data_IF_779095503281
#
_entry.id   IF_779095503281
#
_cell.length_a   1.000
_cell.length_b   1.000
_cell.length_c   1.000
_cell.angle_alpha   90.00
_cell.angle_beta   90.00
_cell.angle_gamma   90.00
#
_symmetry.space_group_name_H-M   'P 1'
#
loop_
_entity.id
_entity.type
_entity.pdbx_description
1 polymer ?
#
# COMPACT_ATOMS: atom_id res chain seq x y z
N UNK A 1 -34.77 -72.67 -9.46
CA UNK A 1 -33.33 -72.17 -10.18
C UNK A 1 -34.92 -70.88 -10.31
N UNK A 2 -34.26 -69.42 -9.31
CA UNK A 2 -34.11 -68.23 -10.33
C UNK A 2 -33.26 -67.69 -8.77
N UNK A 3 -32.32 -67.10 -10.17
CA UNK A 3 -31.80 -65.93 -9.43
C UNK A 3 -31.95 -64.30 -9.25
N UNK A 4 -32.20 -63.78 -8.44
CA UNK A 4 -32.59 -62.73 -8.17
C UNK A 4 -31.30 -62.04 -7.63
N UNK A 5 -30.61 -60.93 -8.52
CA UNK A 5 -29.93 -60.25 -8.89
C UNK A 5 -29.78 -58.79 -7.57
N UNK A 6 -29.90 -58.57 -6.35
CA UNK A 6 -30.12 -57.37 -5.45
C UNK A 6 -29.20 -56.15 -6.04
N UNK A 7 -29.28 -54.85 -6.99
CA UNK A 7 -29.06 -54.44 -7.13
C UNK A 7 -28.80 -53.16 -5.07
N UNK A 8 -27.69 -53.32 -4.72
CA UNK A 8 -27.43 -52.16 -3.77
C UNK A 8 -26.87 -51.08 -4.41
N UNK A 9 -27.89 -49.99 -4.18
CA UNK A 9 -27.40 -48.90 -4.90
C UNK A 9 -26.91 -47.94 -3.94
N UNK A 10 -25.55 -48.22 -3.82
CA UNK A 10 -24.75 -46.96 -2.98
C UNK A 10 -25.05 -45.37 -3.24
N UNK A 11 -25.77 -44.43 -2.89
CA UNK A 11 -25.88 -43.16 -2.76
C UNK A 11 -24.92 -42.94 -2.25
N UNK A 12 -23.61 -42.38 -2.93
CA UNK A 12 -22.62 -41.65 -2.27
C UNK A 12 -23.56 -39.71 -2.62
N UNK A 13 -23.72 -39.31 -0.72
CA UNK A 13 -24.17 -38.12 -0.55
C UNK A 13 -22.24 -37.49 -0.28
N UNK A 14 -22.14 -36.92 -1.67
CA UNK A 14 -20.86 -35.57 -1.31
C UNK A 14 -21.15 -34.42 -0.91
N UNK A 15 -21.46 -34.57 0.44
CA UNK A 15 -21.68 -33.08 1.50
C UNK A 15 -20.10 -32.68 0.68
N UNK A 16 -20.84 -31.26 -0.46
CA UNK A 16 -19.86 -30.47 -0.67
C UNK A 16 -19.85 -29.36 0.57
N UNK A 17 -19.37 -29.03 1.31
CA UNK A 17 -19.10 -28.15 2.21
C UNK A 17 -18.77 -27.41 1.47
N UNK A 18 -19.31 -25.98 0.93
CA UNK A 18 -18.95 -24.56 0.33
C UNK A 18 -18.60 -24.02 1.28
N UNK A 19 -17.01 -24.09 1.83
CA UNK A 19 -16.55 -23.09 2.74
C UNK A 19 -16.31 -22.01 1.91
N UNK A 20 -17.59 -20.79 1.61
CA UNK A 20 -17.72 -19.69 0.92
C UNK A 20 -16.58 -18.50 1.68
N UNK A 21 -15.19 -18.68 1.85
CA UNK A 21 -14.47 -17.65 1.82
C UNK A 21 -14.32 -17.18 0.71
N UNK A 22 -14.64 -15.97 0.48
CA UNK A 22 -14.65 -15.18 -1.33
C UNK A 22 -13.12 -15.03 -0.95
N UNK A 23 -12.49 -16.35 -1.69
CA UNK A 23 -10.70 -16.21 -2.24
C UNK A 23 -10.71 -15.34 -2.93
N UNK A 24 -10.13 -14.26 -3.25
CA UNK A 24 -9.62 -13.19 -4.75
C UNK A 24 -9.02 -13.88 -5.25
N UNK A 25 -9.73 -14.13 -6.60
CA UNK A 25 -9.05 -15.04 -7.43
C UNK A 25 -7.48 -14.44 -7.97
N UNK A 26 -6.51 -15.24 -7.45
CA UNK A 26 -4.93 -15.17 -8.16
C UNK A 26 -5.00 -14.23 -9.39
N UNK A 27 -5.46 -14.02 -10.38
CA UNK A 27 -5.39 -12.72 -11.42
C UNK A 27 -5.88 -11.37 -10.74
N UNK A 28 -7.00 -11.38 -9.69
CA UNK A 28 -7.70 -10.00 -9.42
C UNK A 28 -6.68 -9.26 -8.61
N UNK A 29 -5.70 -10.43 -7.68
CA UNK A 29 -4.77 -9.99 -6.57
C UNK A 29 -3.07 -9.35 -7.04
N UNK A 30 -3.15 -10.14 -8.72
CA UNK A 30 -2.20 -9.53 -9.18
C UNK A 30 -2.47 -7.85 -9.25
N UNK A 31 -3.38 -7.98 -10.51
CA UNK A 31 -3.58 -6.98 -10.72
C UNK A 31 -3.97 -5.26 -9.55
N UNK A 32 -4.61 -5.81 -8.76
CA UNK A 32 -4.73 -4.76 -7.41
C UNK A 32 -3.34 -4.55 -7.26
N UNK A 33 -1.97 -5.39 -6.81
CA UNK A 33 -0.54 -5.59 -6.51
C UNK A 33 0.13 -4.20 -7.61
N UNK A 34 -0.06 -4.90 -8.41
CA UNK A 34 0.37 -4.04 -9.79
C UNK A 34 -0.44 -2.30 -9.42
N UNK A 35 -1.38 -1.98 -9.36
CA UNK A 35 -2.28 -0.78 -8.97
C UNK A 35 -1.56 0.08 -8.11
N UNK A 36 -1.10 -0.89 -6.53
CA UNK A 36 -0.45 -0.15 -5.94
C UNK A 36 1.07 -0.20 -5.81
N UNK A 37 1.35 -0.65 -6.53
CA UNK A 37 2.94 -0.62 -6.86
C UNK A 37 2.98 0.53 -7.85
N UNK A 38 1.90 0.49 -8.59
CA UNK A 38 1.84 2.19 -9.59
C UNK A 38 1.64 3.48 -8.69
N UNK A 39 0.52 3.21 -8.19
CA UNK A 39 0.23 3.89 -7.20
C UNK A 39 1.68 4.82 -6.08
N UNK A 40 2.56 3.48 -5.50
CA UNK A 40 3.86 4.17 -4.66
C UNK A 40 5.04 4.49 -5.79
N UNK A 41 4.85 4.16 -6.72
CA UNK A 41 5.29 4.96 -7.85
C UNK A 41 5.56 6.68 -8.37
N UNK A 42 4.33 6.26 -8.00
CA UNK A 42 3.42 7.62 -8.70
C UNK A 42 3.58 8.96 -7.51
N UNK A 43 3.24 8.33 -6.50
CA UNK A 43 3.80 9.04 -4.92
C UNK A 43 5.22 9.33 -4.77
N UNK A 44 5.81 8.28 -5.12
CA UNK A 44 7.72 8.87 -4.79
C UNK A 44 7.77 9.83 -5.98
N UNK A 45 7.54 9.42 -7.53
CA UNK A 45 8.39 10.78 -8.71
C UNK A 45 7.43 11.91 -7.82
N UNK A 46 6.08 12.15 -7.44
CA UNK A 46 5.65 13.34 -7.50
C UNK A 46 6.18 14.16 -5.87
N UNK A 47 6.38 13.00 -5.13
CA UNK A 47 7.74 13.92 -3.91
C UNK A 47 8.67 14.29 -4.21
N UNK A 48 9.50 13.62 -4.76
CA UNK A 48 10.82 13.72 -5.61
C UNK A 48 10.87 15.07 -6.22
N UNK A 49 9.65 15.50 -7.39
CA UNK A 49 9.04 16.22 -7.94
C UNK A 49 8.99 17.45 -7.36
N UNK A 50 8.75 17.50 -5.93
CA UNK A 50 7.76 18.47 -5.48
C UNK A 50 6.27 18.82 -6.28
N UNK A 51 6.00 18.05 -6.43
CA UNK A 51 4.08 18.04 -7.37
C UNK A 51 3.55 17.72 -5.78
N UNK A 52 3.03 19.15 -5.49
CA UNK A 52 2.17 18.39 -4.56
C UNK A 52 0.80 18.15 -4.80
N UNK A 53 0.36 18.93 -5.89
CA UNK A 53 -0.94 18.18 -6.40
C UNK A 53 -1.00 16.70 -6.88
N UNK A 54 0.08 16.57 -7.83
CA UNK A 54 -0.13 15.01 -8.14
C UNK A 54 0.66 14.08 -7.16
N UNK A 55 1.21 14.18 -6.10
CA UNK A 55 1.30 13.23 -4.66
C UNK A 55 -0.15 13.73 -3.90
N UNK A 56 -0.98 14.57 -4.29
CA UNK A 56 -1.94 14.89 -3.34
C UNK A 56 -3.35 13.71 -4.57
N UNK A 57 -3.11 14.08 -5.14
CA UNK A 57 -4.19 12.87 -6.23
C UNK A 57 -3.99 11.64 -6.05
N UNK A 58 -3.08 10.93 -5.38
CA UNK A 58 -2.88 9.43 -5.17
C UNK A 58 -3.22 9.67 -3.62
N UNK A 59 -3.61 10.45 -2.89
CA UNK A 59 -3.73 10.04 -1.80
C UNK A 59 -5.51 10.39 -1.28
N UNK A 60 -6.30 9.32 -0.70
CA UNK A 60 -7.82 9.37 -0.78
C UNK A 60 -8.02 10.88 -0.19
N UNK A 61 -9.42 10.96 -0.23
CA UNK A 61 -10.24 12.34 0.09
C UNK A 61 -10.38 11.33 1.42
N UNK A 62 -10.75 10.39 2.09
CA UNK A 62 -11.02 9.51 3.63
C UNK A 62 -9.85 9.13 4.34
N UNK A 63 -8.38 10.20 3.60
CA UNK A 63 -7.20 9.96 4.40
C UNK A 63 -7.39 10.60 5.50
N UNK A 64 -7.28 9.86 6.73
CA UNK A 64 -7.23 10.77 8.16
C UNK A 64 -6.08 12.37 8.28
N UNK A 65 -6.60 13.02 8.30
CA UNK A 65 -6.05 14.34 8.65
C UNK A 65 -5.47 14.54 7.33
N UNK A 66 -6.20 14.49 6.27
CA UNK A 66 -5.35 14.53 4.85
C UNK A 66 -5.00 16.16 4.54
N UNK A 67 -5.68 17.32 5.23
CA UNK A 67 -5.45 18.60 5.09
C UNK A 67 -3.84 18.94 6.10
N UNK A 68 -4.01 18.31 7.32
CA UNK A 68 -2.62 18.68 8.38
C UNK A 68 -1.57 17.70 7.35
N UNK A 69 -1.73 16.50 6.42
CA UNK A 69 -0.56 16.37 5.89
C UNK A 69 -0.50 16.67 4.55
N UNK A 70 -1.16 17.51 3.87
CA UNK A 70 -1.49 17.82 2.76
C UNK A 70 -0.18 19.05 2.93
N UNK A 71 -0.48 19.96 4.09
CA UNK A 71 0.66 20.99 5.00
C UNK A 71 1.72 20.56 4.85
N UNK A 72 1.96 19.28 5.29
CA UNK A 72 3.30 19.05 5.81
C UNK A 72 4.24 18.71 4.33
N UNK A 73 3.34 17.86 3.55
CA UNK A 73 4.12 18.12 2.66
C UNK A 73 4.72 19.35 2.05
N UNK A 74 4.21 19.97 1.58
CA UNK A 74 4.06 21.55 1.32
C UNK A 74 5.04 21.98 2.21
N UNK A 75 5.08 21.78 3.38
CA UNK A 75 6.47 22.30 4.22
C UNK A 75 8.01 21.97 4.11
N UNK A 76 7.58 20.49 3.71
CA UNK A 76 9.01 19.75 3.04
C UNK A 76 8.79 20.45 1.72
N UNK A 77 8.01 20.29 1.05
CA UNK A 77 8.93 21.08 -0.22
C UNK A 77 9.56 22.40 -0.51
N UNK A 78 8.79 23.33 0.64
CA UNK A 78 9.15 24.31 0.94
C UNK A 78 10.91 24.63 1.28
N UNK A 79 11.12 23.56 2.62
CA UNK A 79 12.04 23.51 3.08
C UNK A 79 13.58 22.57 2.55
N UNK A 80 13.17 21.96 1.54
CA UNK A 80 13.76 21.70 0.99
C UNK A 80 13.98 21.09 -0.54
N UNK A 81 15.49 21.53 -1.12
CA UNK A 81 15.68 21.60 -2.55
C UNK A 81 15.50 20.46 -2.87
N UNK A 82 16.25 19.93 -2.68
CA UNK A 82 16.08 18.46 -3.41
C UNK A 82 15.78 17.61 -2.33
N UNK A 83 15.45 16.55 -2.97
CA UNK A 83 14.70 15.61 -2.28
C UNK A 83 14.76 13.91 -3.16
N UNK A 84 15.30 13.10 -2.44
CA UNK A 84 15.70 11.75 -2.87
C UNK A 84 15.25 10.79 -2.05
N UNK A 85 14.33 10.00 -2.73
CA UNK A 85 13.10 8.52 -2.17
C UNK A 85 13.02 7.43 -2.78
N UNK A 86 13.60 6.59 -2.28
CA UNK A 86 13.96 5.24 -2.32
C UNK A 86 12.81 4.21 -1.74
N UNK A 87 12.50 3.29 -2.63
CA UNK A 87 11.67 1.84 -1.93
C UNK A 87 12.72 0.84 -2.50
N UNK A 88 12.88 0.22 -1.02
CA UNK A 88 13.38 -1.05 -1.36
C UNK A 88 12.74 -1.86 -1.64
N UNK A 89 12.62 -2.82 -2.68
CA UNK A 89 11.84 -3.90 -3.16
C UNK A 89 12.23 -5.33 -2.58
N UNK A 90 13.11 -5.20 -1.98
CA UNK A 90 14.13 -6.61 -1.88
C UNK A 90 12.97 -7.69 -0.79
N UNK A 91 11.81 -6.68 0.14
CA UNK A 91 11.20 -7.38 1.14
C UNK A 91 10.04 -6.84 1.42
N UNK A 92 9.21 -6.74 0.20
CA UNK A 92 7.53 -6.14 0.08
C UNK A 92 7.12 -7.39 0.52
N UNK A 93 5.48 -6.90 1.14
CA UNK A 93 4.42 -7.92 1.62
C UNK A 93 3.33 -7.03 1.12
N UNK A 94 2.66 -7.83 0.72
CA UNK A 94 1.45 -7.29 0.12
C UNK A 94 0.37 -8.51 0.77
N UNK A 95 -0.77 -7.97 1.50
CA UNK A 95 -1.77 -8.19 2.28
C UNK A 95 -2.88 -7.70 1.91
N UNK A 96 -3.91 -8.99 1.71
CA UNK A 96 -5.45 -8.12 1.57
C UNK A 96 -6.48 -8.56 2.54
N UNK A 97 -6.75 -7.59 2.96
CA UNK A 97 -7.60 -7.93 4.11
C UNK A 97 -8.86 -7.93 4.34
N UNK A 98 -9.65 -8.31 4.86
CA UNK A 98 -11.13 -8.91 4.89
C UNK A 98 -11.97 -7.77 4.68
N UNK A 99 -11.79 -6.33 4.39
CA UNK A 99 -12.57 -5.35 3.71
C UNK A 99 -12.10 -5.27 2.02
N UNK A 100 -11.25 -6.04 1.51
CA UNK A 100 -10.54 -5.67 0.27
C UNK A 100 -9.57 -5.31 0.55
N UNK A 101 -9.02 -4.11 1.38
CA UNK A 101 -7.83 -3.22 1.34
C UNK A 101 -6.30 -3.68 1.09
N UNK A 102 -5.62 -3.09 0.71
CA UNK A 102 -4.55 -3.88 0.14
C UNK A 102 -3.35 -3.51 1.09
N UNK A 103 -2.61 -3.90 1.86
CA UNK A 103 -1.95 -3.44 2.89
C UNK A 103 -0.44 -3.76 2.06
N UNK A 104 0.72 -3.04 2.05
CA UNK A 104 2.03 -3.30 1.44
C UNK A 104 2.80 -2.56 2.19
N UNK A 105 3.91 -3.21 2.71
CA UNK A 105 4.84 -3.46 4.19
C UNK A 105 6.49 -3.58 3.01
N UNK A 106 7.00 -1.96 2.94
CA UNK A 106 8.13 -2.09 2.75
C UNK A 106 9.05 -1.49 3.12
N UNK A 107 10.50 -0.99 3.20
CA UNK A 107 11.82 -0.11 3.38
C UNK A 107 11.95 0.59 2.57
N UNK A 108 12.22 1.98 2.98
CA UNK A 108 12.84 3.06 2.23
C UNK A 108 13.69 4.30 2.51
N UNK A 109 14.32 4.48 2.58
CA UNK A 109 15.10 5.65 2.37
C UNK A 109 14.82 6.79 1.79
N UNK A 110 15.53 7.85 2.37
CA UNK A 110 15.08 9.68 2.07
C UNK A 110 16.29 10.31 2.41
N UNK A 111 16.94 11.07 1.14
CA UNK A 111 18.02 11.95 1.52
C UNK A 111 17.11 13.14 0.95
N UNK A 112 17.00 14.27 1.89
CA UNK A 112 16.58 15.93 1.90
C UNK A 112 17.38 16.81 2.03
N UNK A 113 18.12 17.54 0.92
CA UNK A 113 18.67 18.48 1.26
C UNK A 113 18.36 19.79 1.19
N UNK A 114 18.88 20.60 2.45
CA UNK A 114 18.28 22.21 1.79
C UNK A 114 19.25 23.02 0.87
N UNK A 115 19.11 24.22 0.54
CA UNK A 115 19.64 24.84 -0.39
C UNK A 115 20.57 25.34 0.26
N UNK A 116 21.28 25.61 1.61
CA UNK A 116 22.88 25.50 2.10
C UNK A 116 23.66 24.19 2.14
N UNK A 117 23.09 23.37 1.41
CA UNK A 117 23.39 21.88 1.66
C UNK A 117 23.38 21.10 2.47
N UNK A 118 23.00 21.08 3.61
CA UNK A 118 23.00 20.45 4.29
C UNK A 118 21.78 18.92 4.39
N UNK A 119 22.37 17.68 4.55
CA UNK A 119 21.32 16.73 3.62
C UNK A 119 20.91 15.96 5.13
N UNK A 120 19.53 15.77 5.19
CA UNK A 120 19.47 14.94 6.11
C UNK A 120 18.99 13.46 5.61
N UNK A 121 19.08 12.59 6.23
CA UNK A 121 19.09 11.06 6.45
C UNK A 121 18.23 10.53 6.84
N UNK A 122 17.14 9.93 6.67
CA UNK A 122 16.12 9.02 7.12
C UNK A 122 15.34 8.12 6.26
N UNK A 123 14.94 7.01 6.97
CA UNK A 123 15.15 5.42 6.46
C UNK A 123 14.09 4.86 7.91
N UNK A 124 13.89 3.40 7.08
CA UNK A 124 12.99 2.82 8.09
C UNK A 124 11.89 1.96 7.38
N UNK A 125 11.36 1.01 8.20
CA UNK A 125 10.15 0.01 7.58
C UNK A 125 8.69 1.09 7.62
N UNK A 126 7.49 0.86 6.63
CA UNK A 126 6.61 1.24 6.49
C UNK A 126 5.32 0.53 6.02
N UNK A 127 4.39 0.91 6.16
CA UNK A 127 3.11 0.24 5.45
C UNK A 127 1.87 1.12 5.28
N UNK A 128 1.95 0.91 3.83
CA UNK A 128 0.48 1.60 3.06
C UNK A 128 -0.30 0.69 3.27
N UNK A 129 -1.62 1.41 3.25
CA UNK A 129 -2.95 1.20 3.16
C UNK A 129 -3.65 1.38 1.82
N UNK A 130 -3.73 0.95 0.88
CA UNK A 130 -4.12 1.28 -0.50
C UNK A 130 -5.98 0.75 -0.49
N UNK A 131 -6.41 1.26 -1.47
CA UNK A 131 -8.33 0.75 -1.61
C UNK A 131 -8.00 -0.28 -2.35
N UNK A 132 -9.03 -1.26 -2.40
CA UNK A 132 -9.25 -2.31 -3.22
C UNK A 132 -8.35 -2.55 -4.21
N UNK A 133 -8.83 -1.55 -5.71
CA UNK A 133 -7.84 -1.14 -6.66
C UNK A 133 -6.09 -0.87 -6.63
N UNK A 134 -6.46 -0.57 -5.43
CA UNK A 134 -4.51 0.23 -5.07
C UNK A 134 -4.55 0.93 -6.00
N UNK A 135 -4.97 2.62 -6.13
CA UNK A 135 -5.55 3.72 -6.94
C UNK A 135 -4.99 4.79 -6.17
N UNK A 136 -5.48 4.34 -4.91
CA UNK A 136 -5.54 5.72 -3.96
C UNK A 136 -4.73 5.05 -2.71
N UNK A 137 -3.91 5.90 -1.89
CA UNK A 137 -3.62 5.23 -0.50
C UNK A 137 -4.37 5.84 0.43
N UNK A 138 -5.17 5.22 1.21
CA UNK A 138 -6.08 5.61 2.16
C UNK A 138 -5.03 5.79 4.05
N UNK A 139 -4.12 4.72 3.92
CA UNK A 139 -3.50 5.41 5.53
C UNK A 139 -1.92 4.99 5.15
N UNK A 140 -1.29 5.37 6.12
CA UNK A 140 0.26 5.35 6.46
C UNK A 140 0.56 4.39 7.89
N UNK A 141 0.80 3.60 7.73
CA UNK A 141 0.99 3.02 8.96
C UNK A 141 2.56 2.78 9.49
N UNK A 142 2.79 3.42 11.00
CA UNK A 142 3.96 3.66 11.11
C UNK A 142 4.80 4.68 10.71
N UNK A 143 6.08 4.82 10.85
CA UNK A 143 7.00 6.28 10.86
C UNK A 143 6.11 6.55 8.95
N UNK A 144 6.20 7.84 8.99
CA UNK A 144 5.74 8.44 7.95
C UNK A 144 7.07 8.75 6.70
N UNK A 145 6.98 8.30 6.03
CA UNK A 145 8.53 8.27 5.19
C UNK A 145 8.37 9.28 4.29
N UNK A 146 7.10 10.35 4.30
CA UNK A 146 7.32 11.76 3.49
C UNK A 146 7.86 12.88 4.92
N UNK A 147 8.27 12.75 5.92
CA UNK A 147 7.81 13.74 7.11
C UNK A 147 9.75 12.90 7.40
N UNK A 148 10.55 13.89 7.30
CA UNK A 148 11.60 13.23 7.81
C UNK A 148 12.28 13.58 9.65
N UNK A 149 12.62 13.49 10.15
CA UNK A 149 12.78 12.84 11.67
C UNK A 149 13.06 14.50 12.45
N UNK A 150 14.03 14.83 11.32
CA UNK A 150 14.28 16.27 11.94
C UNK A 150 12.84 17.42 11.87
N UNK A 151 11.70 17.13 10.85
CA UNK A 151 10.83 17.91 10.78
C UNK A 151 9.80 17.47 11.88
N UNK A 152 9.89 16.13 12.61
CA UNK A 152 8.71 16.00 13.48
C UNK A 152 9.10 16.16 14.93
N UNK A 153 10.47 17.23 15.62
CA UNK A 153 10.73 17.77 16.64
C UNK A 153 10.55 19.29 16.60
N UNK A 154 9.60 19.63 16.40
CA UNK A 154 9.02 21.19 16.49
C UNK A 154 7.75 21.34 16.61
N UNK A 155 7.12 20.44 17.46
CA UNK A 155 5.39 20.43 17.33
C UNK A 155 5.50 20.51 19.28
#
# INVERSE_FOLDING_TARGET
MNRTLAFVAIIFIVFSAAACGKKTPPQQAAVQAQGALSTLRGLAGAYEKKQLSSFMDKVSNDYPDRQAFSQSIAGIFTKYDTIRFTVQYTKMIIMIDERTNMKMTFNWDGDWQTAGGRIVKDGGRVSFVYDPKGAVLLSIEGKNPFVPKESQGKQ
#
